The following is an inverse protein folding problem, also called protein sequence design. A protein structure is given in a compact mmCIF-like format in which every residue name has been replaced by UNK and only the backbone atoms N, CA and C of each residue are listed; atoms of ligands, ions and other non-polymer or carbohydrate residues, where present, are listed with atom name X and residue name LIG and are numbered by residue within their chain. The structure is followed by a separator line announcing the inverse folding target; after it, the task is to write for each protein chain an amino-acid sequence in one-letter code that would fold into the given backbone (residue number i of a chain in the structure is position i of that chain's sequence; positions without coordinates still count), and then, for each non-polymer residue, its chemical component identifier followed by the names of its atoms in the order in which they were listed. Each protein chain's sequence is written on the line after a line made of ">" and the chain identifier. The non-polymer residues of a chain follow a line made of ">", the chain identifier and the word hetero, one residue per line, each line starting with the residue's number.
data_IF_174583309655
#
_entry.id   IF_174583309655
#
_cell.length_a   1.000
_cell.length_b   1.000
_cell.length_c   1.000
_cell.angle_alpha   90.00
_cell.angle_beta   90.00
_cell.angle_gamma   90.00
#
_symmetry.space_group_name_H-M   'P 1'
#
loop_
_entity.id
_entity.type
_entity.pdbx_description
1 polymer ?
#
# COMPACT_ATOMS: atom_id res chain seq x y z
N UNK A 1 -8.11 27.56 -23.63
CA UNK A 1 -6.90 27.51 -24.99
C UNK A 1 -5.70 27.14 -24.21
N UNK A 2 -5.15 26.08 -24.30
CA UNK A 2 -5.93 25.17 -26.11
C UNK A 2 -5.98 23.48 -25.20
N UNK A 3 -6.86 22.71 -24.83
CA UNK A 3 -7.12 21.04 -24.75
C UNK A 3 -6.53 20.64 -26.51
N UNK A 4 -5.27 20.01 -25.76
CA UNK A 4 -4.61 19.11 -27.02
C UNK A 4 -5.19 18.04 -26.59
N UNK A 5 -6.19 17.19 -27.26
CA UNK A 5 -6.30 16.13 -27.67
C UNK A 5 -5.42 15.31 -27.74
N UNK A 6 -4.44 15.21 -27.17
CA UNK A 6 -3.60 13.73 -27.45
C UNK A 6 -4.48 12.01 -26.95
N UNK A 7 -5.56 11.78 -27.75
CA UNK A 7 -5.94 10.42 -28.18
C UNK A 7 -4.51 9.68 -28.36
N UNK A 8 -3.42 9.12 -27.94
CA UNK A 8 -2.27 7.71 -28.05
C UNK A 8 -3.06 6.82 -27.68
N UNK A 9 -2.53 6.21 -28.76
CA UNK A 9 -3.31 4.88 -28.34
C UNK A 9 -3.12 3.93 -27.24
N UNK A 10 -4.37 3.68 -26.39
CA UNK A 10 -4.49 3.13 -25.65
C UNK A 10 -2.96 2.85 -25.01
N UNK A 11 -1.96 3.22 -24.34
CA UNK A 11 -0.28 2.78 -24.06
C UNK A 11 0.09 1.95 -23.10
N UNK A 12 -0.45 0.76 -23.14
CA UNK A 12 -0.41 -0.50 -22.69
C UNK A 12 0.72 -0.43 -22.39
N UNK A 13 1.28 -1.09 -20.73
CA UNK A 13 2.50 -1.39 -20.01
C UNK A 13 3.30 -2.35 -20.74
N UNK A 14 4.35 -2.19 -20.80
CA UNK A 14 5.41 -3.03 -21.56
C UNK A 14 5.14 -4.52 -20.26
N UNK A 15 4.83 -5.19 -20.36
CA UNK A 15 5.03 -6.54 -19.80
C UNK A 15 6.52 -7.10 -19.45
N UNK A 16 6.96 -7.31 -20.36
CA UNK A 16 8.30 -7.78 -20.50
C UNK A 16 9.39 -7.35 -21.61
N UNK A 17 10.74 -6.58 -21.04
CA UNK A 17 11.29 -6.36 -21.99
C UNK A 17 13.03 -6.87 -21.61
N UNK A 18 13.36 -7.05 -22.65
CA UNK A 18 15.32 -7.05 -22.82
C UNK A 18 15.77 -6.23 -22.74
N UNK A 19 16.88 -6.11 -21.49
CA UNK A 19 17.72 -5.58 -21.28
C UNK A 19 18.86 -5.81 -22.11
N UNK A 20 19.48 -4.64 -22.82
CA UNK A 20 20.83 -4.85 -23.43
C UNK A 20 21.44 -4.19 -22.20
N UNK A 21 22.70 -4.43 -22.15
CA UNK A 21 23.86 -3.99 -21.43
C UNK A 21 24.85 -3.72 -22.31
N UNK A 22 25.25 -2.02 -22.81
CA UNK A 22 26.10 -1.43 -23.28
C UNK A 22 26.95 -1.22 -22.87
N UNK A 23 28.72 -1.14 -23.24
CA UNK A 23 29.71 -0.34 -22.49
C UNK A 23 29.25 1.24 -22.14
N UNK A 24 27.85 1.65 -23.06
CA UNK A 24 28.28 3.16 -22.88
C UNK A 24 26.32 3.47 -22.91
N UNK A 25 25.74 2.83 -23.03
CA UNK A 25 24.36 2.70 -22.68
C UNK A 25 23.30 1.39 -22.29
N UNK A 26 22.29 1.56 -21.75
CA UNK A 26 21.87 0.16 -21.30
C UNK A 26 19.93 0.59 -22.61
N UNK A 27 19.55 -0.39 -23.68
CA UNK A 27 18.36 -0.31 -23.94
C UNK A 27 17.59 -1.63 -23.60
N UNK A 28 16.10 -0.43 -23.47
CA UNK A 28 15.24 -1.62 -22.96
C UNK A 28 14.16 -2.21 -24.59
N UNK A 29 14.51 -3.36 -25.12
CA UNK A 29 13.84 -3.88 -26.49
C UNK A 29 12.07 -3.97 -26.11
N UNK A 30 11.11 -3.76 -26.05
CA UNK A 30 9.52 -4.51 -25.72
C UNK A 30 9.48 -6.04 -26.41
N UNK A 31 9.44 -7.24 -25.97
CA UNK A 31 9.28 -8.00 -26.10
C UNK A 31 7.81 -8.86 -26.92
N UNK A 32 6.88 -8.33 -25.72
CA UNK A 32 5.57 -8.44 -25.59
C UNK A 32 4.92 -6.96 -26.70
N UNK A 33 5.09 -7.50 -27.99
CA UNK A 33 4.24 -6.12 -29.04
C UNK A 33 5.05 -5.99 -29.97
N UNK A 34 4.44 -5.12 -30.99
CA UNK A 34 5.21 -4.32 -31.78
C UNK A 34 5.46 -3.30 -31.51
N UNK A 35 6.68 -2.74 -30.68
CA UNK A 35 7.17 -1.38 -30.34
C UNK A 35 8.41 -1.31 -31.72
N UNK A 36 7.70 0.04 -32.23
CA UNK A 36 8.85 0.47 -33.05
C UNK A 36 10.12 1.65 -32.70
N UNK A 37 9.68 1.51 -30.86
CA UNK A 37 10.71 2.36 -30.47
C UNK A 37 11.24 1.14 -28.73
N UNK A 38 12.37 1.39 -28.71
CA UNK A 38 13.11 1.34 -27.86
C UNK A 38 13.45 2.14 -26.64
N UNK A 39 13.42 2.43 -25.36
CA UNK A 39 14.01 3.36 -24.44
C UNK A 39 15.64 2.98 -24.47
N UNK A 40 16.81 4.35 -24.65
CA UNK A 40 18.07 4.09 -24.73
C UNK A 40 18.16 4.64 -23.20
N UNK A 41 19.09 4.36 -22.39
CA UNK A 41 19.76 5.20 -21.39
C UNK A 41 21.13 5.60 -21.36
N UNK A 42 21.61 6.50 -21.26
CA UNK A 42 22.80 6.92 -21.30
C UNK A 42 23.62 6.25 -19.74
N UNK A 43 24.63 5.53 -19.84
CA UNK A 43 25.64 5.36 -19.04
C UNK A 43 26.02 6.56 -18.08
N UNK A 44 26.67 7.44 -18.67
CA UNK A 44 27.19 8.16 -18.55
C UNK A 44 26.69 9.58 -17.87
N UNK A 45 25.68 9.54 -18.75
CA UNK A 45 24.40 10.85 -18.08
C UNK A 45 23.16 10.64 -17.36
N UNK A 46 22.60 9.36 -17.47
CA UNK A 46 20.77 9.13 -17.47
C UNK A 46 20.28 9.58 -18.30
N UNK A 47 20.32 10.05 -19.49
CA UNK A 47 19.68 10.89 -20.28
C UNK A 47 19.05 9.39 -21.43
N UNK A 48 17.68 9.59 -21.24
CA UNK A 48 16.50 8.70 -21.98
C UNK A 48 16.10 9.12 -23.50
N UNK A 49 16.23 8.55 -24.46
CA UNK A 49 15.74 8.69 -25.30
C UNK A 49 15.02 7.59 -26.04
N UNK A 50 14.08 7.97 -26.94
CA UNK A 50 13.71 6.50 -27.81
C UNK A 50 14.24 6.27 -29.38
N UNK A 51 14.43 5.34 -29.29
CA UNK A 51 15.41 4.96 -30.59
C UNK A 51 14.51 3.66 -31.37
N UNK A 52 15.20 3.48 -32.81
CA UNK A 52 14.39 2.30 -33.46
C UNK A 52 15.03 1.11 -33.49
N UNK A 53 16.42 1.24 -33.76
CA UNK A 53 17.45 0.16 -33.79
C UNK A 53 18.22 0.54 -32.80
N UNK A 54 18.97 -1.04 -32.27
CA UNK A 54 19.96 -1.09 -31.80
C UNK A 54 21.41 -1.07 -31.82
N UNK A 55 21.99 -0.20 -31.12
CA UNK A 55 23.04 0.09 -31.07
C UNK A 55 24.09 -0.72 -32.18
N UNK A 56 25.34 -0.53 -32.85
CA UNK A 56 25.85 -1.33 -34.07
C UNK A 56 26.63 -2.11 -33.29
N UNK A 57 26.45 -3.47 -33.69
CA UNK A 57 27.17 -5.14 -33.37
C UNK A 57 28.81 -4.65 -33.43
N UNK A 58 29.58 -4.04 -32.82
CA UNK A 58 30.86 -4.20 -32.94
C UNK A 58 31.33 -5.76 -32.47
N UNK A 59 32.24 -6.29 -33.50
CA UNK A 59 32.32 -7.84 -33.61
C UNK A 59 33.19 -8.50 -32.31
N UNK A 60 33.27 -7.18 -31.30
CA UNK A 60 34.40 -8.41 -30.12
C UNK A 60 33.83 -7.80 -28.77
N UNK A 61 32.59 -7.40 -28.40
CA UNK A 61 31.71 -7.05 -27.17
C UNK A 61 30.53 -7.73 -27.05
N UNK A 62 31.09 -8.75 -25.78
CA UNK A 62 30.22 -9.68 -24.91
C UNK A 62 29.13 -8.73 -24.26
N UNK A 63 27.75 -8.86 -25.16
CA UNK A 63 26.58 -8.30 -24.67
C UNK A 63 25.61 -8.47 -23.35
N UNK A 64 25.90 -8.40 -21.75
CA UNK A 64 24.52 -8.86 -21.13
C UNK A 64 23.49 -8.58 -21.54
N UNK A 65 22.60 -9.79 -22.09
CA UNK A 65 21.01 -9.73 -22.18
C UNK A 65 20.55 -10.37 -20.91
N UNK A 66 19.64 -9.75 -20.44
CA UNK A 66 18.47 -10.50 -20.02
C UNK A 66 17.08 -9.84 -20.08
N UNK A 67 15.83 -10.42 -19.34
CA UNK A 67 14.91 -10.00 -19.76
C UNK A 67 14.37 -9.45 -17.94
N UNK A 68 13.99 -8.54 -18.42
CA UNK A 68 13.08 -7.47 -16.87
C UNK A 68 11.84 -7.74 -17.14
N UNK A 69 10.83 -7.46 -15.97
CA UNK A 69 9.50 -7.71 -16.38
C UNK A 69 9.00 -5.74 -16.00
N UNK A 70 9.80 -5.12 -15.53
CA UNK A 70 9.26 -3.39 -16.12
C UNK A 70 10.58 -2.83 -15.19
N UNK A 71 10.35 -1.26 -15.45
CA UNK A 71 10.97 -0.24 -15.04
C UNK A 71 10.32 0.43 -13.53
N UNK A 72 10.77 0.05 -12.26
CA UNK A 72 10.10 1.07 -10.80
C UNK A 72 10.66 2.42 -10.99
N UNK A 73 11.46 2.70 -10.93
CA UNK A 73 11.63 3.99 -12.14
C UNK A 73 13.24 4.49 -12.07
N UNK A 74 13.64 5.73 -11.66
CA UNK A 74 15.05 6.57 -11.85
C UNK A 74 15.27 7.32 -10.45
N UNK A 75 16.35 6.70 -9.87
CA UNK A 75 16.70 7.34 -8.41
C UNK A 75 18.42 8.09 -8.46
N UNK A 76 17.90 9.69 -8.87
CA UNK A 76 18.70 10.52 -8.58
C UNK A 76 18.94 11.19 -7.32
N UNK A 77 20.99 10.73 -7.31
CA UNK A 77 21.36 10.78 -6.40
C UNK A 77 22.90 11.72 -6.45
N UNK A 78 23.12 12.53 -5.41
CA UNK A 78 24.72 13.84 -5.87
C UNK A 78 25.57 12.95 -6.72
N UNK A 79 25.62 11.48 -6.76
CA UNK A 79 26.76 10.76 -7.51
C UNK A 79 26.41 10.30 -9.14
N UNK A 80 24.88 10.56 -9.72
CA UNK A 80 24.67 9.91 -10.52
C UNK A 80 23.55 9.60 -10.23
N UNK A 81 22.71 9.59 -11.60
CA UNK A 81 21.45 8.62 -11.67
C UNK A 81 21.54 6.99 -11.74
N UNK A 82 20.38 6.02 -11.21
CA UNK A 82 20.40 5.02 -11.19
C UNK A 82 18.80 4.01 -11.22
N UNK A 83 18.99 3.23 -12.35
CA UNK A 83 17.82 2.74 -12.85
C UNK A 83 17.35 1.89 -11.55
N UNK A 84 15.65 1.63 -11.36
CA UNK A 84 15.47 0.30 -10.69
C UNK A 84 14.66 -0.22 -12.11
N UNK A 85 14.99 -1.75 -11.58
CA UNK A 85 14.27 -2.53 -12.71
C UNK A 85 13.95 -4.00 -11.80
N UNK A 86 12.82 -4.20 -12.70
CA UNK A 86 12.25 -5.99 -11.95
C UNK A 86 12.89 -7.12 -12.53
N UNK A 87 13.92 -7.58 -12.14
CA UNK A 87 13.98 -8.81 -12.51
C UNK A 87 13.58 -10.07 -12.64
N UNK A 88 13.04 -9.97 -11.42
CA UNK A 88 12.14 -11.47 -11.05
C UNK A 88 10.69 -10.87 -10.53
N UNK A 89 9.82 -12.27 -11.08
CA UNK A 89 8.32 -11.78 -10.57
C UNK A 89 7.27 -13.11 -9.77
N UNK A 90 6.22 -13.15 -9.20
CA UNK A 90 5.74 -14.31 -9.09
C UNK A 90 4.39 -13.74 -9.26
N UNK A 91 3.81 -14.28 -9.46
CA UNK A 91 1.71 -14.02 -10.04
C UNK A 91 1.42 -15.12 -8.52
N UNK A 92 0.72 -13.96 -7.91
CA UNK A 92 0.39 -14.23 -6.49
C UNK A 92 -1.09 -14.28 -6.67
N UNK A 93 -1.82 -14.34 -8.05
CA UNK A 93 -3.13 -14.31 -7.28
C UNK A 93 -3.80 -13.30 -8.71
N UNK A 94 -5.38 -13.07 -8.58
CA UNK A 94 -5.90 -12.06 -9.25
C UNK A 94 -6.61 -10.99 -8.79
N UNK A 95 -7.20 -9.83 -9.27
CA UNK A 95 -8.07 -8.74 -8.79
C UNK A 95 -8.89 -8.60 -9.84
N UNK A 96 -10.24 -8.77 -9.35
CA UNK A 96 -11.21 -8.41 -10.74
C UNK A 96 -10.63 -9.47 -12.35
N UNK A 97 -10.53 -10.89 -12.18
CA UNK A 97 -9.88 -11.04 -13.17
C UNK A 97 -8.38 -10.85 -13.98
N UNK A 98 -7.83 -9.52 -13.49
CA UNK A 98 -6.15 -8.91 -13.74
C UNK A 98 -5.34 -9.42 -12.66
N UNK A 99 -4.37 -10.42 -13.59
CA UNK A 99 -3.25 -10.85 -12.57
C UNK A 99 -2.15 -9.69 -11.61
N UNK A 100 -1.97 -10.09 -10.50
CA UNK A 100 -1.46 -9.98 -9.47
C UNK A 100 0.31 -10.23 -8.95
N UNK A 101 0.93 -9.09 -9.10
CA UNK A 101 2.54 -9.93 -9.26
C UNK A 101 2.87 -8.79 -8.17
N UNK A 102 3.86 -9.98 -7.27
CA UNK A 102 5.17 -9.66 -6.37
C UNK A 102 6.18 -9.59 -6.62
N UNK A 103 6.83 -8.67 -7.02
CA UNK A 103 8.37 -8.41 -7.00
C UNK A 103 9.01 -9.40 -5.99
N UNK A 104 9.84 -10.69 -6.55
CA UNK A 104 10.65 -11.18 -6.52
C UNK A 104 12.09 -10.91 -6.68
N UNK A 105 12.78 -10.14 -7.43
CA UNK A 105 14.15 -9.86 -7.57
C UNK A 105 13.70 -8.57 -8.15
N UNK A 106 14.97 -7.56 -7.67
CA UNK A 106 15.11 -6.09 -8.00
C UNK A 106 16.68 -5.92 -8.68
N UNK A 107 16.91 -4.98 -9.06
CA UNK A 107 18.21 -4.78 -10.19
C UNK A 107 18.67 -3.20 -10.09
N UNK A 108 19.51 -2.66 -9.73
CA UNK A 108 20.29 -1.35 -9.71
C UNK A 108 21.19 -1.34 -11.02
N UNK A 109 20.65 -0.21 -11.91
CA UNK A 109 21.83 -0.10 -13.30
C UNK A 109 22.57 1.40 -13.09
N UNK A 110 23.50 1.24 -12.73
CA UNK A 110 24.06 2.71 -12.41
C UNK A 110 24.13 3.56 -13.94
N UNK A 111 24.31 4.62 -13.79
CA UNK A 111 24.65 5.99 -14.65
C UNK A 111 25.43 6.73 -14.13
N UNK A 112 26.45 6.64 -14.20
CA UNK A 112 27.51 7.32 -13.60
C UNK A 112 29.36 7.05 -13.94
N UNK A 113 28.67 6.88 -15.15
CA UNK A 113 30.18 6.26 -15.87
C UNK A 113 31.07 7.46 -16.26
N UNK A 114 30.47 9.18 -15.74
CA UNK A 114 31.23 10.31 -15.98
C UNK A 114 32.31 10.38 -15.62
N UNK A 115 32.57 9.89 -14.14
CA UNK A 115 33.30 9.96 -12.94
C UNK A 115 34.20 9.75 -12.42
N UNK A 116 35.33 8.86 -13.28
CA UNK A 116 36.65 8.16 -13.39
C UNK A 116 37.74 9.42 -13.01
N UNK A 117 37.60 10.52 -12.18
CA UNK A 117 38.23 11.22 -11.37
C UNK A 117 37.92 11.99 -10.02
N UNK A 118 36.95 10.78 -9.20
CA UNK A 118 37.05 11.13 -7.91
C UNK A 118 37.88 11.38 -7.00
N UNK A 119 37.22 12.50 -6.30
CA UNK A 119 37.95 13.20 -4.80
C UNK A 119 37.59 12.18 -3.67
N UNK A 120 38.55 12.13 -2.81
CA UNK A 120 38.14 11.04 -1.64
C UNK A 120 37.09 11.46 -0.52
N UNK A 121 35.96 12.56 -0.99
CA UNK A 121 34.95 12.48 -0.43
C UNK A 121 34.14 12.10 -1.35
N UNK A 122 34.53 11.74 -2.52
CA UNK A 122 33.08 11.30 -3.31
C UNK A 122 33.25 10.11 -3.31
N UNK A 123 34.21 9.32 -3.32
CA UNK A 123 34.77 7.75 -2.70
C UNK A 123 33.92 7.39 -1.83
N UNK A 124 33.73 7.93 -0.69
CA UNK A 124 33.34 8.22 0.68
C UNK A 124 31.84 8.24 0.51
N UNK A 125 31.50 9.04 -0.12
CA UNK A 125 29.75 9.02 -0.44
C UNK A 125 29.49 7.85 -1.38
N UNK A 126 29.87 7.71 -2.43
CA UNK A 126 29.93 6.33 -2.92
C UNK A 126 29.29 4.87 -2.41
N UNK A 127 30.24 4.78 -1.49
CA UNK A 127 30.91 3.29 -0.62
C UNK A 127 28.86 3.45 0.13
N UNK A 128 28.72 4.81 1.00
CA UNK A 128 27.64 5.30 1.64
C UNK A 128 26.42 4.58 0.86
N UNK A 129 26.28 5.40 -0.68
CA UNK A 129 25.19 4.83 -1.67
C UNK A 129 25.11 3.97 -1.79
N UNK A 130 26.40 3.06 -1.96
CA UNK A 130 26.34 1.29 -2.29
C UNK A 130 25.15 0.98 -1.31
N UNK A 131 25.82 0.66 -0.05
CA UNK A 131 24.98 -0.03 1.30
C UNK A 131 23.69 0.34 0.89
N UNK A 132 22.91 1.97 0.79
CA UNK A 132 21.77 2.07 0.40
C UNK A 132 20.76 1.30 -0.08
N UNK A 133 21.90 1.29 -2.00
CA UNK A 133 20.93 0.91 -2.82
C UNK A 133 21.07 -0.70 -2.79
N UNK A 134 22.04 -0.84 -2.46
CA UNK A 134 21.98 -2.54 -1.88
C UNK A 134 21.32 -2.93 -1.06
N UNK A 135 21.16 -2.20 0.03
CA UNK A 135 19.65 -1.98 0.92
C UNK A 135 18.34 -2.37 0.08
N UNK A 136 18.16 -1.25 -0.99
CA UNK A 136 16.74 -1.01 -1.71
C UNK A 136 16.71 -2.33 -2.42
N UNK A 137 18.09 -2.70 -3.32
CA UNK A 137 17.73 -4.10 -4.04
C UNK A 137 16.88 -5.28 -2.93
N UNK A 138 17.25 -5.29 -1.60
CA UNK A 138 16.51 -5.90 -0.56
C UNK A 138 14.91 -6.10 -0.78
N UNK A 139 14.29 -4.27 -1.16
CA UNK A 139 12.88 -4.09 -0.54
C UNK A 139 11.74 -5.29 -0.87
N UNK A 140 11.18 -5.85 -0.35
CA UNK A 140 10.50 -6.82 0.01
C UNK A 140 8.97 -6.21 0.33
N UNK A 141 8.14 -6.87 -0.34
CA UNK A 141 6.59 -6.65 -0.41
C UNK A 141 6.21 -5.59 -1.23
N UNK A 142 6.69 -5.34 -2.37
CA UNK A 142 6.33 -4.45 -3.46
C UNK A 142 5.48 -5.46 -4.48
N UNK A 143 3.96 -4.62 -4.83
CA UNK A 143 3.08 -5.81 -5.84
C UNK A 143 2.68 -4.66 -6.70
N UNK A 144 2.52 -5.02 -8.29
CA UNK A 144 1.63 -4.04 -8.75
C UNK A 144 0.87 -4.90 -9.96
N UNK A 145 0.32 -4.52 -10.46
CA UNK A 145 -0.19 -5.32 -11.99
C UNK A 145 0.04 -4.28 -13.07
N UNK A 146 -0.31 -4.94 -14.69
CA UNK A 146 -0.19 -4.18 -16.07
C UNK A 146 -1.35 -3.67 -16.37
N UNK A 147 -2.60 -3.79 -15.72
CA UNK A 147 -3.91 -3.65 -16.13
C UNK A 147 -4.72 -3.30 -15.35
N UNK A 148 -4.37 -3.29 -14.08
CA UNK A 148 -5.64 -2.66 -12.93
C UNK A 148 -4.28 -1.71 -11.66
N UNK A 149 -5.22 -0.88 -11.24
CA UNK A 149 -3.92 0.07 -9.99
C UNK A 149 -4.74 -0.74 -9.07
N UNK A 150 -3.83 -1.17 -8.16
CA UNK A 150 -3.50 -1.59 -6.81
C UNK A 150 -3.81 -0.21 -6.11
N UNK A 151 -3.37 1.06 -6.34
CA UNK A 151 -3.17 1.95 -5.18
C UNK A 151 -4.79 2.49 -4.90
N UNK A 152 -5.73 2.01 -5.37
CA UNK A 152 -7.17 2.36 -5.18
C UNK A 152 -8.36 1.17 -4.73
N UNK A 153 -8.84 1.29 -3.76
CA UNK A 153 -10.12 0.28 -3.81
C UNK A 153 -11.28 0.27 -4.58
N UNK A 154 -11.68 -1.01 -4.49
CA UNK A 154 -12.69 -1.80 -5.00
C UNK A 154 -13.55 -0.42 -5.28
N UNK A 155 -13.74 0.11 -4.66
CA UNK A 155 -15.48 0.81 -4.52
C UNK A 155 -14.64 2.26 -5.10
N UNK A 156 -13.41 2.55 -4.91
CA UNK A 156 -12.72 4.18 -5.47
C UNK A 156 -12.38 3.34 -7.35
N UNK A 157 -12.20 2.39 -7.41
CA UNK A 157 -12.21 2.17 -8.99
C UNK A 157 -13.21 1.91 -9.84
N UNK A 158 -14.49 1.47 -8.92
CA UNK A 158 -15.69 1.37 -9.37
C UNK A 158 -16.50 2.49 -9.57
N UNK A 159 -16.22 3.91 -8.70
CA UNK A 159 -16.60 4.97 -9.13
C UNK A 159 -15.96 6.02 -9.79
N UNK A 160 -14.50 5.49 -10.32
CA UNK A 160 -13.87 6.38 -10.98
C UNK A 160 -14.67 6.20 -12.80
N UNK A 161 -15.10 7.42 -13.37
CA UNK A 161 -15.69 7.64 -14.46
C UNK A 161 -14.89 6.62 -15.50
N UNK A 162 -15.68 6.86 -17.01
CA UNK A 162 -14.95 5.94 -17.77
C UNK A 162 -14.07 6.67 -18.60
N UNK A 163 -13.77 8.12 -18.79
CA UNK A 163 -12.66 8.71 -19.32
C UNK A 163 -11.53 8.66 -18.05
N UNK A 164 -11.70 9.06 -16.65
CA UNK A 164 -10.67 7.91 -16.31
C UNK A 164 -9.87 6.54 -16.04
N UNK A 165 -10.59 5.53 -15.92
CA UNK A 165 -10.26 4.81 -16.35
C UNK A 165 -9.63 4.22 -17.96
N UNK A 166 -9.92 5.28 -18.76
CA UNK A 166 -8.89 5.47 -20.11
C UNK A 166 -7.43 6.38 -19.86
N UNK A 167 -7.32 6.75 -18.77
CA UNK A 167 -6.27 6.99 -18.59
C UNK A 167 -4.82 6.14 -18.00
N UNK A 168 -3.52 6.29 -18.16
CA UNK A 168 -2.75 5.20 -17.74
C UNK A 168 -2.50 5.20 -16.18
N UNK A 169 -2.60 3.99 -15.87
CA UNK A 169 -2.34 3.70 -14.71
C UNK A 169 -1.76 4.19 -13.32
N UNK A 170 -0.34 5.16 -13.70
CA UNK A 170 -0.06 6.16 -13.08
C UNK A 170 -0.50 7.29 -12.45
N UNK A 171 -1.17 7.84 -14.20
CA UNK A 171 -2.10 9.09 -13.32
C UNK A 171 -3.45 8.86 -12.92
N UNK A 172 -4.17 7.64 -12.91
CA UNK A 172 -5.16 7.11 -11.77
C UNK A 172 -4.76 6.58 -10.28
N UNK A 173 -3.55 6.94 -10.27
CA UNK A 173 -3.26 6.11 -8.54
C UNK A 173 -3.52 7.15 -8.04
N UNK A 174 -3.47 6.99 -6.77
CA UNK A 174 -3.21 7.59 -5.32
C UNK A 174 -2.14 7.70 -4.70
N UNK A 175 -1.65 9.15 -4.68
CA UNK A 175 -0.33 9.34 -4.48
C UNK A 175 0.06 8.77 -3.31
N UNK A 176 -1.01 8.40 -2.18
CA UNK A 176 -0.77 8.14 -0.70
C UNK A 176 0.19 6.45 -0.97
N UNK A 177 -0.43 5.96 -1.90
CA UNK A 177 -0.24 4.09 -1.68
C UNK A 177 0.69 3.81 -3.42
N UNK A 178 0.91 5.02 -4.06
CA UNK A 178 2.22 4.73 -4.94
C UNK A 178 3.82 5.00 -4.51
N UNK A 179 3.96 3.79 -4.37
CA UNK A 179 5.46 3.74 -3.25
C UNK A 179 6.55 4.36 -4.34
N UNK A 180 6.38 4.20 -5.67
CA UNK A 180 7.31 4.50 -6.47
C UNK A 180 6.96 5.44 -7.14
N UNK A 181 6.21 6.36 -6.87
CA UNK A 181 6.19 7.51 -7.10
C UNK A 181 7.17 8.98 -7.42
N UNK A 182 8.15 9.06 -6.55
CA UNK A 182 9.37 9.69 -6.70
C UNK A 182 10.18 9.10 -7.53
N UNK A 183 10.40 7.98 -8.26
CA UNK A 183 11.15 7.34 -8.47
C UNK A 183 10.50 7.71 -10.29
N UNK A 184 9.09 7.38 -10.14
CA UNK A 184 8.56 7.83 -11.72
C UNK A 184 9.08 8.77 -12.11
N UNK A 185 8.96 10.43 -11.55
CA UNK A 185 9.16 11.43 -11.99
C UNK A 185 10.01 11.60 -13.13
N UNK A 186 11.00 11.42 -13.21
CA UNK A 186 11.94 11.52 -14.50
C UNK A 186 11.65 10.52 -15.57
N UNK A 187 10.39 9.48 -15.36
CA UNK A 187 10.27 8.81 -16.91
C UNK A 187 9.00 9.79 -17.26
N UNK A 188 8.21 10.31 -16.18
CA UNK A 188 6.97 11.40 -16.30
C UNK A 188 6.98 12.35 -17.22
N UNK A 189 8.80 13.28 -16.64
CA UNK A 189 9.38 14.40 -17.27
C UNK A 189 9.53 13.73 -19.29
N UNK A 190 10.00 12.72 -18.86
CA UNK A 190 10.42 12.08 -20.50
C UNK A 190 9.42 11.51 -21.02
N UNK A 191 8.13 11.89 -20.87
CA UNK A 191 6.69 11.57 -21.48
C UNK A 191 6.57 9.69 -21.80
N UNK A 192 7.89 8.72 -20.93
CA UNK A 192 7.46 7.47 -20.77
C UNK A 192 6.68 6.35 -20.60
N UNK A 193 5.00 6.59 -20.70
CA UNK A 193 4.03 6.61 -20.44
C UNK A 193 3.73 4.60 -20.87
N UNK A 194 4.32 4.14 -21.48
CA UNK A 194 4.19 2.56 -21.64
C UNK A 194 5.16 1.91 -20.68
N UNK A 195 6.33 2.43 -19.82
CA UNK A 195 7.33 2.26 -18.94
C UNK A 195 6.42 2.65 -17.41
N UNK A 196 5.89 3.72 -17.46
CA UNK A 196 5.57 3.92 -16.26
C UNK A 196 4.16 3.11 -15.44
N UNK A 197 5.25 2.19 -14.87
CA UNK A 197 4.86 1.09 -13.53
C UNK A 197 4.49 1.43 -12.64
N UNK A 198 2.80 1.39 -11.65
CA UNK A 198 2.36 2.04 -10.63
C UNK A 198 2.93 0.74 -9.45
N UNK A 199 3.78 0.88 -8.32
CA UNK A 199 4.27 -0.24 -7.46
C UNK A 199 3.17 0.17 -6.26
N UNK A 200 2.85 -0.52 -5.37
CA UNK A 200 2.14 -0.39 -4.19
C UNK A 200 3.47 -1.21 -3.34
N UNK A 201 3.54 -0.61 -1.85
CA UNK A 201 4.19 -1.44 -0.64
C UNK A 201 3.05 -1.98 0.33
N UNK A 202 3.24 -3.39 0.51
CA UNK A 202 2.77 -4.24 1.25
C UNK A 202 2.21 -5.66 0.97
N UNK A 203 1.44 -5.77 1.47
CA UNK A 203 0.81 -7.76 1.55
C UNK A 203 -0.28 -7.62 0.29
N UNK A 204 -0.39 -9.38 -0.52
CA UNK A 204 -1.35 -9.47 -1.41
C UNK A 204 -1.77 -10.97 -0.88
N UNK A 205 -2.80 -11.20 -0.33
CA UNK A 205 -2.92 -12.90 -0.19
C UNK A 205 -4.09 -13.11 -0.37
N UNK A 206 -4.67 -14.04 -1.17
CA UNK A 206 -5.75 -14.86 -1.82
C UNK A 206 -6.22 -16.41 -1.01
N UNK A 207 -7.39 -16.53 -0.54
CA UNK A 207 -8.10 -17.63 0.04
C UNK A 207 -9.42 -18.19 -0.94
N UNK A 208 -9.08 -19.50 -1.17
CA UNK A 208 -10.72 -19.54 -2.13
C UNK A 208 -10.70 -20.87 -1.18
N UNK A 209 -12.21 -20.71 -0.37
CA UNK A 209 -12.35 -21.97 0.31
C UNK A 209 -14.16 -22.27 -0.83
N UNK A 210 -14.44 -23.54 -0.23
CA UNK A 210 -16.18 -23.80 -0.08
C UNK A 210 -16.97 -23.58 1.18
N UNK A 211 -18.11 -22.71 1.43
CA UNK A 211 -18.89 -22.85 2.53
C UNK A 211 -20.09 -22.83 1.27
N UNK A 212 -20.67 -24.08 2.17
CA UNK A 212 -21.79 -24.74 1.85
C UNK A 212 -21.64 -25.34 0.30
N UNK A 213 -22.39 -24.90 -0.38
CA UNK A 213 -22.44 -25.69 -1.91
C UNK A 213 -21.30 -24.09 -3.00
N UNK A 214 -21.40 -23.45 -2.11
CA UNK A 214 -20.47 -22.18 -2.99
C UNK A 214 -19.05 -21.61 -2.50
N UNK A 215 -18.77 -21.55 -3.96
CA UNK A 215 -17.28 -20.91 -3.46
C UNK A 215 -17.01 -19.64 -3.21
N UNK A 216 -16.20 -19.44 -2.38
CA UNK A 216 -16.10 -18.12 -1.89
C UNK A 216 -14.89 -17.51 -1.75
N UNK A 217 -14.45 -16.57 -2.52
CA UNK A 217 -12.47 -16.40 -2.84
C UNK A 217 -12.96 -14.54 -1.88
N UNK A 218 -11.80 -14.51 -0.87
CA UNK A 218 -11.83 -13.95 0.00
C UNK A 218 -10.58 -13.30 -0.68
N UNK A 219 -9.56 -12.21 -1.02
CA UNK A 219 -8.63 -11.32 -1.24
C UNK A 219 -8.54 -10.22 -0.18
N UNK A 220 -7.14 -9.95 0.30
CA UNK A 220 -6.76 -9.05 1.25
C UNK A 220 -5.80 -8.00 0.98
N UNK A 221 -6.00 -7.07 0.41
CA UNK A 221 -4.82 -6.17 0.40
C UNK A 221 -4.18 -5.36 1.30
N UNK A 222 -3.31 -4.69 1.60
CA UNK A 222 -2.77 -4.25 2.15
C UNK A 222 -1.58 -3.00 2.19
N UNK A 223 -2.04 -1.90 1.74
CA UNK A 223 -1.67 -0.73 1.41
C UNK A 223 -0.55 0.26 1.93
N UNK A 224 0.60 0.46 2.47
CA UNK A 224 1.19 1.13 3.02
C UNK A 224 1.59 2.69 2.84
N UNK A 225 1.02 3.53 3.33
CA UNK A 225 1.63 5.05 2.82
C UNK A 225 2.72 5.36 2.51
N UNK A 226 3.15 6.12 1.77
CA UNK A 226 4.36 7.46 1.83
C UNK A 226 4.71 8.30 2.58
N UNK A 227 4.02 9.10 2.58
CA UNK A 227 3.89 10.01 3.39
C UNK A 227 4.93 10.85 4.65
N UNK A 228 4.91 9.59 5.40
CA UNK A 228 5.22 9.54 6.55
C UNK A 228 5.96 8.01 7.12
N UNK A 229 7.02 7.81 5.93
CA UNK A 229 7.65 6.14 6.40
C UNK A 229 8.25 6.13 7.09
N UNK A 230 8.56 5.59 7.88
CA UNK A 230 10.24 5.09 8.75
C UNK A 230 9.95 3.89 9.54
N UNK A 231 11.08 3.54 10.25
CA UNK A 231 11.42 2.31 11.15
C UNK A 231 10.47 2.68 12.38
N UNK A 232 10.08 1.52 12.77
CA UNK A 232 9.30 1.53 14.18
C UNK A 232 9.79 2.70 15.05
N UNK A 233 10.48 2.42 15.59
CA UNK A 233 11.54 3.12 16.62
C UNK A 233 11.62 4.96 16.43
N UNK A 234 11.79 5.22 15.24
CA UNK A 234 12.65 6.11 14.58
C UNK A 234 10.93 7.06 13.89
N UNK A 235 10.07 6.40 13.95
CA UNK A 235 9.08 7.09 13.55
C UNK A 235 7.69 6.79 14.08
N UNK A 236 6.99 7.27 14.74
CA UNK A 236 5.78 7.54 16.09
C UNK A 236 5.22 9.22 15.48
N UNK A 237 3.80 8.71 16.02
CA UNK A 237 3.27 9.96 15.88
C UNK A 237 2.71 10.61 14.31
N UNK A 238 2.34 11.75 14.13
CA UNK A 238 1.97 12.52 13.04
C UNK A 238 3.09 13.23 12.98
N UNK A 239 2.66 14.17 11.76
CA UNK A 239 3.54 15.02 11.92
C UNK A 239 2.95 16.65 11.66
N UNK A 240 3.35 17.68 11.53
CA UNK A 240 2.32 18.82 11.99
C UNK A 240 1.44 19.28 10.47
N UNK A 241 1.53 18.22 9.39
CA UNK A 241 0.34 18.26 8.40
C UNK A 241 -0.71 17.20 8.98
N UNK A 242 -0.69 16.21 9.42
CA UNK A 242 -1.45 15.39 9.91
C UNK A 242 -1.34 14.25 9.45
N UNK A 243 -0.19 13.88 8.84
CA UNK A 243 -0.01 12.75 8.16
C UNK A 243 0.67 11.37 9.38
N UNK A 244 -0.01 10.92 9.71
CA UNK A 244 0.35 9.79 10.65
C UNK A 244 1.37 8.33 10.01
N UNK A 245 2.68 8.50 11.11
CA UNK A 245 3.49 7.48 10.84
C UNK A 245 2.93 6.12 10.62
N UNK A 246 3.58 5.25 9.73
CA UNK A 246 2.82 3.60 9.34
C UNK A 246 1.49 3.75 8.80
N UNK A 247 0.97 4.60 8.38
CA UNK A 247 -0.46 4.51 8.10
C UNK A 247 -0.45 3.39 6.97
N UNK A 248 -1.49 2.61 7.05
CA UNK A 248 -2.25 1.12 6.27
C UNK A 248 -3.30 1.55 6.01
N UNK A 249 -3.71 1.12 4.54
CA UNK A 249 -4.95 0.90 3.80
C UNK A 249 -5.30 -0.59 4.19
N UNK A 250 -6.05 -1.48 4.66
CA UNK A 250 -6.57 -2.97 4.36
C UNK A 250 -8.06 -2.84 4.15
N UNK A 251 -7.59 -3.58 2.68
CA UNK A 251 -8.73 -4.24 2.08
C UNK A 251 -9.43 -5.48 1.68
N UNK A 252 -10.58 -5.86 2.66
CA UNK A 252 -10.62 -7.07 2.43
C UNK A 252 -11.96 -7.14 1.32
N UNK A 253 -11.75 -8.27 -0.05
CA UNK A 253 -12.57 -8.26 -1.13
C UNK A 253 -13.40 -9.83 -1.26
N UNK A 254 -14.64 -9.49 -0.91
CA UNK A 254 -15.23 -11.16 -0.87
C UNK A 254 -15.83 -11.07 -2.43
N UNK A 255 -15.71 -12.34 -3.14
CA UNK A 255 -16.13 -12.85 -4.63
C UNK A 255 -16.93 -13.96 -4.55
N UNK A 256 -18.06 -14.20 -4.57
CA UNK A 256 -19.11 -15.09 -4.54
C UNK A 256 -20.36 -14.94 -5.35
N UNK A 257 -20.87 -16.24 -6.09
CA UNK A 257 -22.29 -16.12 -6.79
C UNK A 257 -22.54 -14.63 -7.68
N UNK A 258 -21.16 -14.36 -8.46
CA UNK A 258 -20.80 -13.36 -9.48
C UNK A 258 -20.70 -12.29 -8.36
N UNK A 259 -21.35 -11.51 -7.09
CA UNK A 259 -20.97 -10.54 -6.44
C UNK A 259 -19.72 -10.24 -5.68
N UNK A 260 -19.43 -8.91 -5.71
CA UNK A 260 -17.95 -8.71 -5.32
C UNK A 260 -18.59 -7.35 -4.46
N UNK A 261 -17.89 -7.55 -2.98
CA UNK A 261 -17.92 -7.18 -2.05
C UNK A 261 -16.70 -6.73 -1.50
N UNK A 262 -16.52 -5.38 -0.76
CA UNK A 262 -15.29 -4.60 -0.49
C UNK A 262 -15.31 -4.24 0.69
N UNK A 263 -14.64 -4.29 1.69
CA UNK A 263 -14.75 -3.65 3.20
C UNK A 263 -12.97 -3.05 3.24
N UNK A 264 -12.90 -1.74 3.73
CA UNK A 264 -11.74 -0.82 3.65
C UNK A 264 -11.74 -0.49 5.05
N UNK A 265 -10.71 -1.02 5.93
CA UNK A 265 -10.14 -0.37 7.10
C UNK A 265 -9.43 0.59 6.82
N UNK A 266 -8.16 1.17 8.16
CA UNK A 266 -7.44 2.18 8.16
C UNK A 266 -6.38 2.04 9.38
N UNK A 267 -5.83 1.76 9.59
CA UNK A 267 -4.33 1.59 10.51
C UNK A 267 -3.25 3.02 10.71
N UNK A 268 -2.64 3.04 11.66
CA UNK A 268 -1.25 3.93 11.58
C UNK A 268 -1.26 4.28 13.72
N UNK A 269 -0.06 5.35 13.46
CA UNK A 269 0.04 6.05 14.66
C UNK A 269 -0.81 6.73 15.68
N UNK A 270 -0.73 7.08 17.01
CA UNK A 270 -1.85 8.25 16.72
C UNK A 270 -1.38 9.21 16.62
N UNK A 271 -2.37 10.50 15.83
CA UNK A 271 -2.29 11.49 14.87
C UNK A 271 -1.89 12.59 15.94
N UNK A 272 -0.41 12.62 16.54
CA UNK A 272 -0.40 14.14 17.26
C UNK A 272 1.09 13.98 17.29
N UNK A 273 1.85 14.49 17.34
CA UNK A 273 3.12 14.85 17.89
C UNK A 273 4.13 14.12 19.05
N UNK A 274 4.12 13.27 18.97
CA UNK A 274 4.70 12.20 20.18
C UNK A 274 5.96 11.52 19.39
N UNK A 275 6.95 11.18 20.25
CA UNK A 275 8.33 10.49 20.37
C UNK A 275 8.67 9.48 20.76
N UNK A 276 9.03 8.44 21.09
CA UNK A 276 10.06 7.54 21.58
C UNK A 276 11.25 7.65 21.30
N UNK A 277 11.81 8.53 22.34
CA UNK A 277 13.00 8.67 22.42
C UNK A 277 14.03 7.13 22.82
N UNK A 278 14.66 6.63 21.84
CA UNK A 278 15.54 5.66 21.92
C UNK A 278 16.76 5.46 23.01
N UNK A 279 16.70 4.61 23.92
CA UNK A 279 17.82 4.65 24.85
C UNK A 279 18.14 3.54 25.45
N UNK A 280 18.79 2.93 25.88
CA UNK A 280 19.15 1.68 26.50
C UNK A 280 18.19 1.18 27.60
N UNK A 281 17.27 1.73 27.82
CA UNK A 281 15.80 0.97 28.62
C UNK A 281 15.32 0.32 27.69
N UNK A 282 14.64 -0.82 28.57
CA UNK A 282 13.83 -1.89 28.02
C UNK A 282 12.38 -1.36 27.48
N UNK A 283 12.02 -0.25 27.99
CA UNK A 283 11.03 0.46 27.45
C UNK A 283 10.96 1.38 27.46
N UNK A 284 11.89 2.76 26.23
CA UNK A 284 12.17 3.93 25.95
C UNK A 284 10.97 4.89 26.41
N UNK A 285 10.86 6.15 27.08
CA UNK A 285 9.94 6.98 27.30
C UNK A 285 9.15 7.59 26.02
N UNK A 286 8.03 7.66 26.85
CA UNK A 286 7.06 8.42 25.35
C UNK A 286 6.49 10.04 26.07
N UNK A 287 7.39 11.09 24.89
CA UNK A 287 7.65 12.37 24.84
C UNK A 287 6.61 12.99 23.82
N UNK A 288 5.57 14.26 24.46
CA UNK A 288 4.55 14.46 24.04
C UNK A 288 5.14 15.89 23.12
N UNK A 289 5.32 15.99 21.98
CA UNK A 289 6.31 17.43 21.75
C UNK A 289 5.00 17.96 21.48
N UNK A 290 4.99 19.67 21.67
CA UNK A 290 4.23 20.54 21.06
C UNK A 290 3.26 20.71 21.15
N UNK A 291 2.57 19.96 22.86
CA UNK A 291 1.45 19.66 23.14
C UNK A 291 -0.26 20.74 22.90
N UNK A 292 0.51 21.23 22.39
CA UNK A 292 -0.70 23.15 21.93
C UNK A 292 -0.97 22.62 20.67
N UNK A 293 -0.29 22.01 20.02
CA UNK A 293 -0.59 21.74 18.41
C UNK A 293 -1.54 20.67 18.20
N UNK A 294 -1.86 19.56 19.20
CA UNK A 294 -1.56 18.21 19.31
C UNK A 294 -3.49 18.02 18.68
N UNK A 295 -4.24 19.04 18.84
CA UNK A 295 -5.81 19.68 18.48
C UNK A 295 -5.45 19.94 17.14
N UNK A 296 -5.19 20.85 16.76
CA UNK A 296 -4.48 21.53 15.40
C UNK A 296 -4.98 20.10 14.22
N UNK A 297 -3.50 19.18 14.49
CA UNK A 297 -2.56 18.21 13.92
C UNK A 297 -4.39 17.23 14.09
N UNK A 298 -4.91 16.86 14.64
CA UNK A 298 -5.79 15.73 14.74
C UNK A 298 -6.81 16.51 14.09
N UNK A 299 -6.95 17.09 14.31
CA UNK A 299 -8.56 17.78 13.25
C UNK A 299 -8.30 17.81 11.22
N UNK A 300 -6.63 17.82 11.63
CA UNK A 300 -6.14 17.41 9.90
C UNK A 300 -6.43 16.49 9.17
N UNK A 301 -5.84 15.26 9.99
CA UNK A 301 -6.02 14.05 10.31
C UNK A 301 -7.28 13.24 9.51
N UNK A 302 -7.95 13.43 11.08
CA UNK A 302 -9.73 13.52 10.82
C UNK A 302 -10.18 13.96 9.77
N UNK A 303 -9.95 15.15 9.37
CA UNK A 303 -10.43 16.07 7.82
C UNK A 303 -10.05 15.17 6.69
N UNK A 304 -8.75 15.29 6.88
CA UNK A 304 -8.46 13.86 5.57
C UNK A 304 -9.09 12.95 5.63
N UNK A 305 -9.09 11.73 6.52
CA UNK A 305 -9.67 11.01 6.41
C UNK A 305 -11.32 10.70 6.00
N UNK A 306 -11.86 11.75 6.12
CA UNK A 306 -13.32 11.79 6.23
C UNK A 306 -13.61 12.55 4.78
N UNK A 307 -13.07 13.00 4.73
CA UNK A 307 -12.69 13.22 2.54
C UNK A 307 -12.52 12.18 2.40
N UNK A 308 -12.12 11.18 2.56
CA UNK A 308 -11.51 10.13 1.61
C UNK A 308 -12.45 8.76 1.92
N UNK A 309 -13.26 8.81 3.04
CA UNK A 309 -13.50 7.53 3.59
C UNK A 309 -14.93 7.52 3.85
N UNK A 310 -15.73 8.68 4.36
CA UNK A 310 -16.56 9.15 4.81
C UNK A 310 -17.14 9.68 6.24
N UNK A 311 -17.51 9.04 7.24
CA UNK A 311 -17.75 8.45 8.59
C UNK A 311 -16.38 8.15 9.11
N UNK A 312 -15.57 8.18 10.25
CA UNK A 312 -14.85 7.57 10.86
C UNK A 312 -14.56 7.42 12.32
N UNK A 313 -14.52 5.85 12.78
CA UNK A 313 -14.22 5.02 13.86
C UNK A 313 -12.97 5.32 14.45
N UNK A 314 -12.15 5.87 15.55
CA UNK A 314 -11.20 5.80 15.75
C UNK A 314 -11.04 4.84 17.05
N UNK A 315 -10.28 3.65 16.89
CA UNK A 315 -10.68 2.51 18.17
C UNK A 315 -9.33 2.82 18.58
N UNK A 316 -9.18 3.82 19.61
CA UNK A 316 -7.52 3.25 20.56
C UNK A 316 -7.24 2.16 21.48
N UNK A 317 -6.28 1.41 21.15
CA UNK A 317 -6.28 0.10 22.04
C UNK A 317 -4.90 0.17 22.91
N UNK A 318 -4.50 1.54 23.09
CA UNK A 318 -3.82 1.58 24.40
C UNK A 318 -4.22 1.39 25.85
N UNK A 319 -3.34 0.59 26.39
CA UNK A 319 -3.30 0.71 28.23
C UNK A 319 -3.63 1.79 28.90
N UNK A 320 -4.62 2.09 29.47
CA UNK A 320 -4.72 2.93 30.47
C UNK A 320 -3.64 2.87 31.60
N UNK A 321 -2.49 2.09 31.51
CA UNK A 321 -1.72 2.84 32.59
C UNK A 321 -0.06 3.57 32.04
N UNK A 322 0.50 4.06 32.69
CA UNK A 322 2.14 4.80 32.35
C UNK A 322 2.46 5.33 31.32
N UNK A 323 3.86 5.12 30.86
CA UNK A 323 3.53 6.27 29.45
C UNK A 323 2.78 6.31 28.25
N UNK A 324 1.95 4.77 28.50
CA UNK A 324 0.79 4.47 27.05
C UNK A 324 -0.72 5.49 27.81
N UNK A 325 -0.46 5.44 29.06
CA UNK A 325 -1.58 5.99 29.68
C UNK A 325 -1.60 7.42 29.77
N UNK A 326 -0.53 8.31 29.60
CA UNK A 326 -0.74 9.79 29.28
C UNK A 326 -0.73 10.14 28.05
N UNK A 327 -0.53 9.26 26.69
CA UNK A 327 -0.65 9.60 25.23
C UNK A 327 -2.19 9.17 25.07
N UNK A 328 -3.02 8.43 25.60
CA UNK A 328 -3.95 7.76 25.52
C UNK A 328 -4.94 9.11 26.03
N UNK A 329 -4.42 9.78 27.37
CA UNK A 329 -5.52 11.07 28.44
C UNK A 329 -4.92 11.75 27.13
N UNK A 330 -3.87 12.58 26.47
CA UNK A 330 -3.63 13.36 25.23
C UNK A 330 -4.27 13.09 24.18
N UNK A 331 -4.64 11.80 23.60
CA UNK A 331 -5.42 11.88 22.58
C UNK A 331 -6.97 12.20 22.70
N UNK A 332 -7.65 11.70 23.94
CA UNK A 332 -9.00 11.40 24.15
C UNK A 332 -9.44 12.97 24.59
N UNK A 333 -8.33 14.09 25.11
CA UNK A 333 -8.59 15.04 25.75
C UNK A 333 -8.62 16.13 23.93
N UNK A 334 -7.57 15.95 22.75
CA UNK A 334 -7.55 16.39 22.46
C UNK A 334 -8.36 15.78 21.20
N UNK A 335 -9.04 14.92 20.95
CA UNK A 335 -10.11 14.41 19.55
C UNK A 335 -11.37 14.90 20.17
N UNK A 336 -12.05 15.21 21.65
CA UNK A 336 -13.02 15.20 22.12
C UNK A 336 -14.16 16.75 21.57
N UNK A 337 -13.26 17.71 21.05
CA UNK A 337 -13.49 18.60 20.14
C UNK A 337 -13.78 18.78 19.22
N UNK A 338 -13.38 17.54 18.50
CA UNK A 338 -13.99 17.30 17.20
C UNK A 338 -14.73 16.26 17.17
N UNK A 339 -14.68 15.97 17.71
CA UNK A 339 -16.50 14.47 18.05
C UNK A 339 -17.38 14.97 17.07
N UNK A 340 -17.96 14.36 16.35
CA UNK A 340 -19.40 14.62 15.20
C UNK A 340 -20.13 13.19 15.45
N UNK A 341 -21.09 13.38 14.65
CA UNK A 341 -21.50 12.33 14.03
C UNK A 341 -20.63 11.11 13.25
N UNK A 342 -19.94 11.97 12.79
CA UNK A 342 -19.36 11.62 11.27
C UNK A 342 -17.88 11.44 11.89
N UNK A 343 -17.47 11.78 13.27
CA UNK A 343 -16.13 11.40 13.71
C UNK A 343 -16.49 10.59 15.37
N UNK A 344 -16.32 9.14 15.79
CA UNK A 344 -16.44 8.78 16.64
C UNK A 344 -15.12 7.59 17.35
N UNK A 345 -15.06 8.26 18.62
CA UNK A 345 -13.94 7.76 19.16
C UNK A 345 -14.08 6.82 20.64
N UNK A 346 -13.91 5.70 20.49
CA UNK A 346 -13.82 4.76 21.21
C UNK A 346 -12.79 3.99 21.86
N UNK A 347 -11.84 4.15 23.23
CA UNK A 347 -11.27 3.70 23.77
C UNK A 347 -11.60 2.02 24.67
N UNK A 348 -10.70 1.38 24.07
CA UNK A 348 -10.16 0.07 24.45
C UNK A 348 -8.99 -0.54 25.06
N UNK A 349 -8.95 -0.25 26.44
CA UNK A 349 -7.60 -1.25 27.04
C UNK A 349 -7.43 -2.73 26.55
N UNK A 350 -6.70 -2.90 25.54
CA UNK A 350 -6.57 -4.67 24.84
C UNK A 350 -5.86 -5.33 26.11
N UNK A 351 -4.99 -4.86 26.86
CA UNK A 351 -4.25 -5.78 27.58
C UNK A 351 -4.77 -5.93 28.69
N UNK A 352 -5.72 -5.34 29.48
CA UNK A 352 -6.29 -5.55 30.56
C UNK A 352 -7.57 -6.76 30.20
N UNK A 353 -7.91 -6.05 29.12
CA UNK A 353 -9.50 -7.10 28.83
C UNK A 353 -9.41 -8.08 28.27
N UNK A 354 -8.48 -8.37 27.07
CA UNK A 354 -8.03 -9.42 26.19
C UNK A 354 -6.68 -10.52 26.98
N UNK A 355 -6.13 -9.54 27.63
CA UNK A 355 -5.05 -10.50 28.06
C UNK A 355 -3.95 -11.07 26.64
N UNK A 356 -3.28 -11.94 27.16
CA UNK A 356 -2.52 -12.91 25.75
C UNK A 356 -3.38 -13.89 25.04
N UNK A 357 -4.43 -14.15 25.75
CA UNK A 357 -4.63 -15.56 25.80
C UNK A 357 -6.77 -15.06 25.18
N UNK A 358 -7.54 -13.97 26.18
CA UNK A 358 -8.62 -13.98 25.93
C UNK A 358 -9.24 -13.35 24.83
N UNK A 359 -8.90 -13.46 23.55
CA UNK A 359 -9.33 -13.00 22.54
C UNK A 359 -10.59 -12.86 21.90
N UNK A 360 -11.55 -14.11 22.55
CA UNK A 360 -13.29 -13.84 22.70
C UNK A 360 -13.88 -12.46 23.35
N UNK A 361 -12.94 -11.96 24.46
CA UNK A 361 -13.72 -10.46 24.77
C UNK A 361 -13.72 -9.38 23.87
N UNK A 362 -12.87 -9.46 22.45
CA UNK A 362 -13.15 -8.72 21.65
C UNK A 362 -14.51 -8.54 21.19
N UNK A 363 -15.88 -9.61 21.63
CA UNK A 363 -16.82 -9.37 21.57
C UNK A 363 -17.35 -8.10 22.24
N UNK A 364 -16.86 -7.54 23.20
CA UNK A 364 -17.27 -6.30 24.33
C UNK A 364 -17.00 -4.94 23.28
N UNK A 365 -16.49 -5.53 22.31
CA UNK A 365 -15.54 -4.12 21.50
C UNK A 365 -16.91 -4.16 20.21
N UNK A 366 -16.93 -4.98 19.99
CA UNK A 366 -17.52 -5.24 18.84
C UNK A 366 -19.27 -4.74 18.91
N UNK A 367 -19.60 -5.23 20.47
CA UNK A 367 -20.74 -4.83 20.90
C UNK A 367 -20.71 -2.89 20.64
N UNK A 368 -19.58 -2.50 21.29
CA UNK A 368 -19.95 -0.78 20.99
C UNK A 368 -19.30 -0.41 19.68
N UNK A 369 -19.42 -0.99 18.81
CA UNK A 369 -19.23 -0.79 17.28
C UNK A 369 -20.14 -1.33 16.56
N UNK A 370 -20.79 -2.23 16.70
CA UNK A 370 -21.68 -2.42 15.50
C UNK A 370 -22.39 -1.86 14.91
N UNK A 371 -23.05 -0.94 15.62
CA UNK A 371 -24.18 0.34 15.56
C UNK A 371 -23.40 0.60 14.26
N UNK A 372 -22.27 1.31 14.19
CA UNK A 372 -21.35 1.79 13.61
C UNK A 372 -21.44 0.98 12.25
N UNK A 373 -20.83 0.34 12.37
CA UNK A 373 -20.80 -1.19 11.29
C UNK A 373 -21.76 -1.52 10.71
N UNK A 374 -22.72 -1.88 11.06
CA UNK A 374 -24.65 -2.17 10.30
C UNK A 374 -24.83 -0.41 9.51
N UNK A 375 -24.49 0.72 10.06
CA UNK A 375 -24.68 1.77 9.49
C UNK A 375 -23.92 2.14 8.13
N UNK A 376 -23.11 1.91 8.43
CA UNK A 376 -21.58 2.44 7.23
C UNK A 376 -21.26 1.55 6.43
N UNK A 377 -21.79 0.09 6.64
CA UNK A 377 -21.75 -0.94 5.49
C UNK A 377 -20.18 -1.29 5.22
N UNK A 378 -20.25 -1.55 3.62
CA UNK A 378 -19.32 -2.53 3.14
C UNK A 378 -20.03 -2.06 1.27
N UNK A 379 -18.60 -2.22 0.54
CA UNK A 379 -19.57 -2.07 -1.19
C UNK A 379 -19.52 -3.22 -1.79
N UNK A 380 -20.56 -2.95 -2.40
CA UNK A 380 -21.48 -4.42 -2.71
C UNK A 380 -21.47 -3.93 -4.26
N UNK A 381 -21.74 -4.85 -4.88
CA UNK A 381 -22.08 -4.77 -6.42
C UNK A 381 -22.46 -6.31 -6.95
N UNK A 382 -23.22 -6.25 -8.15
CA UNK A 382 -23.48 -7.03 -8.48
C UNK A 382 -22.62 -8.16 -9.90
N UNK A 383 -23.43 -8.88 -9.82
CA UNK A 383 -23.02 -9.63 -11.52
C UNK A 383 -22.74 -8.65 -12.95
N UNK A 384 -24.31 -7.70 -13.04
CA UNK A 384 -24.03 -7.26 -14.01
C UNK A 384 -22.61 -5.27 -13.62
N UNK A 385 -22.39 -5.45 -12.37
CA UNK A 385 -21.81 -4.12 -11.92
C UNK A 385 -22.10 -2.65 -11.28
N UNK A 386 -23.63 -3.09 -11.21
CA UNK A 386 -24.17 -2.16 -10.20
C UNK A 386 -24.19 -2.23 -9.03
N UNK A 387 -23.90 -0.78 -8.79
CA UNK A 387 -23.86 -0.81 -6.84
C UNK A 387 -24.65 -1.04 -6.19
N UNK A 388 -25.08 -2.06 -5.00
CA UNK A 388 -25.94 -2.28 -4.04
C UNK A 388 -25.72 -1.72 -3.01
N UNK A 389 -24.92 -1.59 -2.45
CA UNK A 389 -23.65 -1.03 -1.36
C UNK A 389 -22.89 -0.40 -1.26
N UNK A 390 -22.92 0.83 -0.62
CA UNK A 390 -21.75 1.79 -0.39
C UNK A 390 -20.74 1.78 0.81
N UNK A 391 -19.98 2.01 0.83
CA UNK A 391 -19.17 1.87 2.19
C UNK A 391 -19.25 3.30 2.00
N UNK A 392 -19.37 4.14 3.87
CA UNK A 392 -19.81 5.69 4.12
C UNK A 392 -19.11 5.75 5.23
N UNK A 393 -18.20 4.96 5.00
CA UNK A 393 -17.49 5.37 6.67
C UNK A 393 -16.28 4.37 7.37
N UNK A 394 -15.46 4.60 7.59
CA UNK A 394 -13.82 3.52 7.61
C UNK A 394 -13.72 2.96 9.29
N UNK A 395 -13.34 2.05 9.85
CA UNK A 395 -12.58 2.07 11.21
C UNK A 395 -10.99 3.15 11.33
N UNK A 396 -10.34 3.39 12.04
CA UNK A 396 -9.30 3.58 12.41
C UNK A 396 -9.03 3.01 13.11
N UNK A 397 -7.87 2.27 13.40
CA UNK A 397 -7.46 1.43 14.42
C UNK A 397 -6.01 1.88 14.81
N UNK A 398 -5.99 2.42 16.45
CA UNK A 398 -3.90 2.61 16.73
C UNK A 398 -3.48 2.03 17.75
N UNK A 399 -2.78 1.39 17.64
CA UNK A 399 -1.85 0.98 18.84
C UNK A 399 -0.31 1.82 19.02
N UNK A 400 -0.15 1.09 20.16
CA UNK A 400 1.66 1.82 20.23
C UNK A 400 2.61 0.89 19.69
N UNK A 401 2.38 -0.45 20.48
CA UNK A 401 3.27 -1.49 20.45
C UNK A 401 3.53 -2.80 20.10
N UNK A 402 2.07 -3.05 19.26
CA UNK A 402 2.34 -4.45 18.74
C UNK A 402 1.20 -4.56 17.41
N UNK A 403 1.93 -4.66 16.25
CA UNK A 403 0.86 -5.13 15.29
C UNK A 403 -0.25 -5.93 15.63
N UNK A 404 0.51 -7.04 16.80
CA UNK A 404 -0.42 -8.15 16.63
C UNK A 404 -2.21 -7.25 17.55
N UNK A 405 -2.30 -6.72 18.37
CA UNK A 405 -3.16 -6.10 19.11
C UNK A 405 -3.73 -5.34 17.56
N UNK A 406 -3.77 -4.54 16.97
CA UNK A 406 -4.17 -3.95 15.69
C UNK A 406 -4.54 -5.08 14.83
N UNK A 407 -3.82 -6.21 14.38
CA UNK A 407 -3.89 -7.10 13.36
C UNK A 407 -5.54 -7.79 13.92
N UNK A 408 -5.52 -8.16 14.93
CA UNK A 408 -6.07 -9.24 15.57
C UNK A 408 -7.76 -8.32 15.57
N UNK A 409 -7.83 -6.74 16.29
CA UNK A 409 -8.92 -6.30 15.71
C UNK A 409 -9.05 -6.10 14.48
N UNK A 410 -8.49 -6.16 13.62
CA UNK A 410 -9.01 -5.44 12.41
C UNK A 410 -9.01 -6.85 11.60
N UNK A 411 -9.03 -7.57 11.97
CA UNK A 411 -8.98 -9.62 11.92
C UNK A 411 -10.87 -9.50 12.42
N UNK A 412 -10.85 -9.21 13.57
CA UNK A 412 -12.15 -9.34 13.88
C UNK A 412 -13.16 -8.85 13.03
N UNK A 413 -12.99 -7.38 12.75
CA UNK A 413 -14.17 -6.33 11.98
C UNK A 413 -13.89 -6.81 10.84
N UNK A 414 -13.08 -6.97 10.69
CA UNK A 414 -13.08 -8.28 8.86
C UNK A 414 -13.95 -9.06 8.92
N UNK A 415 -14.07 -10.30 9.47
CA UNK A 415 -14.33 -11.49 10.12
C UNK A 415 -16.58 -10.98 10.03
N UNK A 416 -16.72 -10.00 10.98
CA UNK A 416 -17.68 -9.61 10.95
C UNK A 416 -18.54 -9.10 9.54
N UNK A 417 -17.87 -8.19 9.13
CA UNK A 417 -18.14 -7.62 7.81
C UNK A 417 -18.66 -8.68 6.81
N UNK A 418 -17.18 -9.85 6.95
CA UNK A 418 -17.19 -11.12 5.99
C UNK A 418 -18.93 -12.18 6.29
N UNK A 419 -19.03 -12.25 7.35
CA UNK A 419 -20.10 -12.88 7.88
C UNK A 419 -21.75 -12.04 7.23
N UNK A 420 -21.68 -10.65 7.33
CA UNK A 420 -22.37 -9.93 6.92
C UNK A 420 -22.66 -9.97 5.80
N UNK A 421 -21.58 -10.00 4.70
CA UNK A 421 -21.57 -9.83 3.18
C UNK A 421 -21.96 -11.34 2.83
N UNK A 422 -21.51 -12.41 3.29
CA UNK A 422 -22.06 -13.75 2.63
C UNK A 422 -23.42 -14.15 3.70
N UNK A 423 -24.33 -13.65 4.26
CA UNK A 423 -25.35 -13.70 4.79
C UNK A 423 -26.54 -12.77 3.85
N UNK A 424 -25.83 -11.42 3.20
CA UNK A 424 -25.83 -11.02 2.53
C UNK A 424 -26.84 -11.59 0.96
N UNK A 425 -25.40 -12.15 0.42
CA UNK A 425 -25.67 -12.80 -0.73
C UNK A 425 -26.36 -13.98 -0.92
N UNK A 426 -26.85 -14.64 0.31
CA UNK A 426 -27.19 -15.61 0.86
C UNK A 426 -26.26 -16.90 0.30
N UNK A 427 -25.22 -17.34 0.90
CA UNK A 427 -24.13 -17.81 1.09
C UNK A 427 -24.17 -18.77 2.85
N UNK A 428 -24.32 -17.59 3.22
CA UNK A 428 -24.83 -18.04 4.71
C UNK A 428 -26.02 -18.21 5.45
N UNK A 429 -26.82 -18.87 6.01
CA UNK A 429 -28.30 -18.32 6.67
C UNK A 429 -28.20 -17.37 7.66
N UNK A 430 -29.20 -16.67 8.04
CA UNK A 430 -29.82 -16.13 8.88
C UNK A 430 -29.18 -16.44 10.56
N UNK A 431 -28.09 -15.78 11.00
CA UNK A 431 -27.06 -16.52 12.22
C UNK A 431 -26.31 -17.45 12.08
N UNK A 432 -26.10 -17.80 11.00
CA UNK A 432 -24.87 -18.91 10.80
C UNK A 432 -23.56 -17.37 10.31
N UNK A 433 -22.32 -18.15 10.89
CA UNK A 433 -21.13 -18.00 11.31
C UNK A 433 -20.28 -18.31 10.81
N UNK A 434 -18.94 -17.94 10.11
CA UNK A 434 -17.89 -18.38 9.80
C UNK A 434 -16.96 -19.68 10.26
N UNK A 435 -17.41 -19.34 11.49
CA UNK A 435 -17.30 -20.29 12.79
C UNK A 435 -17.57 -21.89 12.81
N UNK A 436 -18.56 -22.19 11.52
CA UNK A 436 -19.21 -23.79 11.14
C UNK A 436 -18.13 -24.17 10.17
N UNK A 437 -17.43 -23.44 9.58
CA UNK A 437 -17.18 -23.76 8.32
C UNK A 437 -15.22 -24.01 9.00
N UNK A 438 -14.95 -25.12 9.59
CA UNK A 438 -13.44 -24.74 10.12
C UNK A 438 -12.25 -24.68 9.66
N UNK A 439 -12.08 -25.02 8.32
CA UNK A 439 -11.17 -24.92 7.13
C UNK A 439 -11.11 -23.53 6.74
N UNK A 440 -12.58 -23.10 6.31
CA UNK A 440 -12.21 -21.79 6.14
C UNK A 440 -11.90 -20.21 6.97
N UNK A 441 -12.48 -20.62 8.54
CA UNK A 441 -12.02 -20.08 9.90
C UNK A 441 -10.51 -20.10 9.63
N UNK A 442 -9.91 -21.16 9.55
CA UNK A 442 -8.52 -21.47 9.78
C UNK A 442 -7.76 -20.87 8.94
N UNK A 443 -8.08 -20.78 7.27
CA UNK A 443 -7.29 -20.54 6.53
C UNK A 443 -7.09 -18.29 6.52
N UNK A 444 -8.88 -18.04 6.85
CA UNK A 444 -9.09 -17.31 6.80
C UNK A 444 -8.18 -16.36 8.55
N UNK A 445 -7.77 -17.32 9.39
CA UNK A 445 -7.24 -16.34 10.61
C UNK A 445 -5.83 -16.45 10.03
N UNK A 446 -5.52 -17.72 9.81
CA UNK A 446 -4.02 -17.55 9.31
C UNK A 446 -3.89 -16.31 8.03
N UNK A 447 -4.35 -16.08 7.27
CA UNK A 447 -4.04 -15.23 5.92
C UNK A 447 -4.44 -13.75 6.78
N UNK A 448 -5.17 -13.61 7.56
CA UNK A 448 -5.41 -12.36 8.42
C UNK A 448 -3.82 -11.61 9.10
N UNK A 449 -3.20 -13.01 9.79
CA UNK A 449 -2.31 -12.57 10.76
C UNK A 449 -0.83 -12.48 9.69
N UNK A 450 -0.92 -13.26 8.53
CA UNK A 450 0.19 -12.77 7.84
C UNK A 450 0.29 -11.72 7.00
N UNK A 451 -1.23 -11.42 6.48
CA UNK A 451 -1.60 -9.96 5.37
C UNK A 451 -1.32 -9.10 6.49
N UNK A 452 -1.47 -8.64 8.12
CA UNK A 452 -0.85 -7.59 8.56
C UNK A 452 0.33 -7.35 9.28
N UNK A 453 1.55 -8.76 8.91
CA UNK A 453 2.40 -9.20 9.86
C UNK A 453 3.97 -8.22 8.71
N UNK A 454 3.37 -8.30 7.70
CA UNK A 454 4.48 -8.43 6.34
C UNK A 454 4.82 -6.53 6.34
N UNK A 455 3.92 -5.63 6.80
CA UNK A 455 4.61 -4.62 6.93
C UNK A 455 5.52 -3.79 7.68
N UNK A 456 6.50 -5.10 8.28
CA UNK A 456 7.66 -4.31 8.78
C UNK A 456 8.95 -4.16 8.30
#
# INVERSE_FOLDING_TARGET
>A
MAETNDASPSSKLHTRLRLWEFPDCYVFEPIDGLADLYLSVSRTSGTMNLVQDLPSRGSTTKHKVQTVYGVIGVLKLAVGSYFVVITDRDCVGSYFGHAIFKVTGLKILPCNNAHNTTSTDQKKMETKFSELLDSAERTIGLHFSYDINLTLSAQRLHDLGDEYRALPLWRQAEPRFLWNGYLLEPLIENKLNQYLLPVIQGSFQNIQAEVGSEMVNVTLIARRCTRRIGTRMWRRGADAEGYAANFVESEQIMQSKGFTASYVQVRGSMPFLWEQIVDLTYKPSFDIVRQEEAPRVLERHFHDLQKKYGAVLAVDLVNTGGGEGRLRERYAKSIEPILSEDLRYVHFDFHRICGHIHFERLSQLYDQIKDYLQKHKYFLINDKGEKIEEQTGTTRTNCIDCLDRTNVTQSMIGRKILESQLQRIGVLGAGDTISKHPTFDTNYKICSWFYLNMLL
#
